data_IF_591804534910
#
_entry.id   IF_591804534910
#
_cell.length_a   1.000
_cell.length_b   1.000
_cell.length_c   1.000
_cell.angle_alpha   90.00
_cell.angle_beta   90.00
_cell.angle_gamma   90.00
#
_symmetry.space_group_name_H-M   'P 1'
#
loop_
_entity.id
_entity.type
_entity.pdbx_description
1 polymer ?
#
# COMPACT_ATOMS: atom_id res chain seq x y z
N UNK A 1 -25.71 25.26 13.34
CA UNK A 1 -24.34 24.20 13.73
C UNK A 1 -24.53 22.28 13.52
N UNK A 2 -24.20 22.17 12.53
CA UNK A 2 -23.94 20.38 12.80
C UNK A 2 -22.65 19.60 12.47
N UNK A 3 -21.88 19.53 12.99
CA UNK A 3 -20.73 19.03 12.37
C UNK A 3 -20.30 18.19 11.59
N UNK A 4 -19.40 17.75 10.52
CA UNK A 4 -18.33 16.84 10.28
C UNK A 4 -19.14 15.86 10.26
N UNK A 5 -19.51 15.43 8.84
CA UNK A 5 -19.72 14.10 8.14
C UNK A 5 -18.25 13.53 8.15
N UNK A 6 -18.01 12.89 9.38
CA UNK A 6 -16.39 12.25 9.60
C UNK A 6 -17.15 10.40 9.00
N UNK A 7 -17.48 10.62 8.00
CA UNK A 7 -17.47 9.36 6.70
C UNK A 7 -15.88 8.74 7.42
N UNK A 8 -16.53 7.27 8.11
CA UNK A 8 -15.98 6.27 8.33
C UNK A 8 -15.39 5.28 7.21
N UNK A 9 -14.39 6.23 6.48
CA UNK A 9 -14.00 5.67 5.37
C UNK A 9 -12.39 5.19 5.75
N UNK A 10 -11.82 4.38 5.13
CA UNK A 10 -10.84 3.70 5.03
C UNK A 10 -9.50 4.86 4.52
N UNK A 11 -8.70 4.79 5.59
CA UNK A 11 -7.59 6.20 4.05
C UNK A 11 -6.37 5.15 4.57
N UNK A 12 -5.49 4.65 3.63
CA UNK A 12 -4.24 4.33 3.39
C UNK A 12 -3.33 5.90 3.54
N UNK A 13 -2.21 5.73 3.91
CA UNK A 13 -0.98 7.02 3.87
C UNK A 13 0.25 6.02 4.06
N UNK A 14 1.13 6.17 2.63
CA UNK A 14 2.25 5.31 2.23
C UNK A 14 3.47 6.14 2.72
N UNK A 15 4.60 5.66 3.61
CA UNK A 15 5.45 6.56 4.46
C UNK A 15 6.41 6.91 2.83
N UNK A 16 6.51 5.97 1.58
CA UNK A 16 6.90 5.80 0.41
C UNK A 16 5.78 5.56 -0.72
N UNK A 17 5.64 6.91 -1.49
CA UNK A 17 4.66 6.46 -2.68
C UNK A 17 5.96 6.01 -3.80
N UNK A 18 7.11 6.00 -3.96
CA UNK A 18 8.08 6.16 -5.05
C UNK A 18 9.16 5.63 -4.34
N UNK A 19 9.78 4.15 -5.02
CA UNK A 19 11.22 3.66 -5.03
C UNK A 19 12.03 3.40 -6.21
N UNK A 20 13.23 4.29 -6.53
CA UNK A 20 13.47 4.22 -7.52
C UNK A 20 14.76 3.40 -7.34
N UNK A 21 14.43 2.08 -7.91
CA UNK A 21 15.68 0.94 -8.02
C UNK A 21 16.91 0.95 -8.35
N UNK A 22 17.16 2.34 -9.32
CA UNK A 22 17.69 2.51 -9.78
C UNK A 22 18.36 1.44 -11.80
N UNK A 23 19.60 1.42 -12.08
CA UNK A 23 19.84 0.07 -12.63
C UNK A 23 19.79 -1.21 -12.36
N UNK A 24 18.71 -2.02 -12.07
CA UNK A 24 18.98 -3.34 -11.90
C UNK A 24 19.14 -4.69 -13.03
N UNK A 25 20.13 -5.02 -12.78
CA UNK A 25 21.39 -5.75 -14.16
C UNK A 25 20.42 -6.97 -14.10
N UNK A 26 20.16 -7.81 -15.24
CA UNK A 26 19.63 -9.27 -15.71
C UNK A 26 20.17 -9.94 -14.36
N UNK A 27 21.35 -10.39 -14.42
CA UNK A 27 21.98 -11.14 -13.62
C UNK A 27 21.97 -10.43 -11.41
N UNK A 28 21.53 -9.79 -11.38
CA UNK A 28 21.30 -9.18 -10.50
C UNK A 28 20.56 -9.62 -9.09
N UNK A 29 19.86 -10.47 -10.06
CA UNK A 29 18.92 -11.46 -9.06
C UNK A 29 17.53 -10.47 -9.00
N UNK A 30 17.16 -10.93 -8.01
CA UNK A 30 15.36 -10.68 -7.22
C UNK A 30 15.50 -9.71 -6.56
N UNK A 31 15.10 -7.86 -6.86
CA UNK A 31 14.77 -6.82 -5.81
C UNK A 31 14.26 -6.73 -5.39
N UNK A 32 13.67 -6.21 -4.07
CA UNK A 32 12.69 -6.75 -3.40
C UNK A 32 12.46 -4.94 -2.68
N UNK A 33 11.22 -4.40 -2.78
CA UNK A 33 11.00 -3.11 -1.93
C UNK A 33 9.51 -3.44 -1.08
N UNK A 34 10.09 -3.00 0.15
CA UNK A 34 9.41 -2.90 1.24
C UNK A 34 8.40 -1.47 1.04
N UNK A 35 7.06 -1.74 1.30
CA UNK A 35 6.28 -0.26 1.33
C UNK A 35 5.24 -0.71 2.60
N UNK A 36 6.02 0.64 3.39
CA UNK A 36 5.11 0.68 4.97
C UNK A 36 3.91 1.50 4.42
N UNK A 37 2.67 0.89 4.57
CA UNK A 37 1.26 1.97 5.13
C UNK A 37 0.67 1.93 6.16
N UNK A 38 -0.08 3.13 6.86
CA UNK A 38 -0.44 3.41 7.63
C UNK A 38 -1.99 3.29 7.32
N UNK A 39 -3.13 2.44 8.16
CA UNK A 39 -4.07 3.20 8.06
C UNK A 39 -4.69 3.95 9.01
N UNK A 40 -4.75 5.53 8.43
CA UNK A 40 -4.87 6.36 9.01
C UNK A 40 -6.22 7.05 9.21
N UNK A 41 -7.46 6.05 8.88
CA UNK A 41 -8.65 5.90 8.63
C UNK A 41 -9.35 5.82 10.03
N UNK A 42 -11.15 5.82 9.81
CA UNK A 42 -11.70 5.56 10.91
C UNK A 42 -12.28 4.36 10.58
N UNK A 43 -11.89 3.10 9.92
CA UNK A 43 -12.63 1.96 9.04
C UNK A 43 -11.38 1.21 9.08
N UNK A 44 -11.91 -0.26 9.01
CA UNK A 44 -10.35 -1.31 8.60
C UNK A 44 -10.59 -0.54 6.40
N UNK A 45 -9.53 -1.12 6.81
CA UNK A 45 -8.91 -1.07 5.15
C UNK A 45 -8.67 -2.66 4.67
N UNK A 46 -9.38 -2.54 3.91
CA UNK A 46 -8.75 -3.62 2.81
C UNK A 46 -8.40 -3.23 1.77
N UNK A 47 -7.34 -4.55 1.08
CA UNK A 47 -6.52 -4.20 0.26
C UNK A 47 -7.55 -5.99 -1.00
N UNK A 48 -8.17 -5.15 -1.58
CA UNK A 48 -8.87 -6.10 -2.77
C UNK A 48 -7.88 -6.42 -4.12
N UNK A 49 -7.12 -5.41 -4.23
CA UNK A 49 -6.46 -5.88 -5.56
C UNK A 49 -4.72 -5.21 -5.67
N UNK A 50 -3.75 -5.59 -6.06
CA UNK A 50 -2.34 -4.70 -6.16
C UNK A 50 -2.24 -4.89 -8.32
N UNK A 51 -2.21 -3.80 -8.42
CA UNK A 51 -2.13 -4.42 -9.96
C UNK A 51 -0.32 -3.36 -10.08
N UNK A 52 0.14 -4.41 -10.74
CA UNK A 52 1.39 -4.24 -11.15
C UNK A 52 2.09 -3.37 -12.17
N UNK A 53 1.16 -2.33 -12.17
CA UNK A 53 1.62 -1.53 -14.11
C UNK A 53 1.44 -2.19 -14.89
N UNK A 54 0.63 -3.17 -15.37
CA UNK A 54 0.78 -3.86 -16.89
C UNK A 54 1.92 -4.71 -17.01
N UNK A 55 3.09 -4.36 -16.34
CA UNK A 55 4.43 -4.96 -17.10
C UNK A 55 4.61 -6.72 -16.60
N UNK A 56 3.44 -7.25 -15.51
CA UNK A 56 4.00 -8.67 -15.29
C UNK A 56 4.88 -8.96 -14.44
N UNK A 57 6.23 -8.15 -14.66
CA UNK A 57 7.53 -8.11 -13.87
C UNK A 57 7.49 -8.18 -12.61
N UNK A 58 6.75 -7.35 -11.92
CA UNK A 58 6.85 -7.36 -10.40
C UNK A 58 5.39 -8.24 -9.62
N UNK A 59 5.93 -8.85 -8.61
CA UNK A 59 4.88 -9.53 -8.01
C UNK A 59 4.47 -9.15 -6.34
N UNK A 60 3.18 -8.56 -6.41
CA UNK A 60 3.21 -7.85 -5.10
C UNK A 60 3.09 -8.60 -4.01
N UNK A 61 3.25 -8.40 -2.92
CA UNK A 61 2.77 -8.62 -1.53
C UNK A 61 1.85 -7.95 -0.61
N UNK A 62 1.35 -8.56 -0.87
CA UNK A 62 -0.27 -7.87 0.71
C UNK A 62 -0.49 -8.40 1.27
N UNK A 63 -1.25 -7.83 2.46
CA UNK A 63 -1.86 -8.48 3.69
C UNK A 63 -3.00 -8.74 2.71
N UNK A 64 -3.87 -9.77 3.54
CA UNK A 64 -5.33 -9.99 2.45
C UNK A 64 -6.35 -10.14 3.68
N UNK A 65 -5.71 -9.50 4.90
CA UNK A 65 -6.75 -9.31 6.07
C UNK A 65 -6.58 -7.71 6.17
N UNK A 66 -7.95 -7.40 6.63
CA UNK A 66 -7.87 -6.03 6.97
C UNK A 66 -6.84 -5.32 8.08
N UNK A 67 -6.69 -4.27 7.21
CA UNK A 67 -5.81 -3.24 8.43
C UNK A 67 -6.62 -2.52 10.00
N UNK A 68 -6.78 -2.78 10.72
CA UNK A 68 -7.61 -1.65 11.30
C UNK A 68 -6.91 -0.49 11.52
N UNK A 69 -8.50 0.56 11.65
CA UNK A 69 -7.32 2.07 12.11
C UNK A 69 -6.20 1.76 13.54
N UNK A 70 -4.75 2.73 12.71
CA UNK A 70 -3.69 2.96 13.44
C UNK A 70 -2.82 2.01 13.08
N UNK A 71 -3.03 0.44 12.37
CA UNK A 71 -1.89 -0.71 12.05
C UNK A 71 -1.39 -0.17 11.27
N UNK A 72 -0.22 -0.91 10.59
CA UNK A 72 0.89 -0.49 9.81
C UNK A 72 1.26 -1.67 9.02
#
# INVERSE_FOLDING_TARGET
MTAADKSNKPKIEFASRSHNFGTIPEDGGPVTAVYEFTNTGNAPLIIMTVTNGGCGCTKPQFPTHPIKPGET
#
